data_IF_097076776407
#
_entry.id   IF_097076776407
#
_cell.length_a   1.000
_cell.length_b   1.000
_cell.length_c   1.000
_cell.angle_alpha   90.00
_cell.angle_beta   90.00
_cell.angle_gamma   90.00
#
_symmetry.space_group_name_H-M   'P 1'
#
loop_
_entity.id
_entity.type
_entity.pdbx_description
1 polymer ?
#
# COMPACT_ATOMS: atom_id res chain seq x y z
N UNK A 1 13.84 60.99 -50.42
CA UNK A 1 14.23 61.08 -49.32
C UNK A 1 13.74 59.20 -48.98
N UNK A 2 14.57 58.23 -49.06
CA UNK A 2 14.21 57.25 -48.35
C UNK A 2 13.66 57.00 -46.97
N UNK A 3 12.81 56.40 -46.85
CA UNK A 3 12.17 55.67 -45.57
C UNK A 3 12.23 54.45 -45.55
N UNK A 4 12.96 54.27 -44.05
CA UNK A 4 13.67 52.73 -43.46
C UNK A 4 12.31 52.86 -42.14
N UNK A 5 12.13 51.32 -42.96
CA UNK A 5 11.06 50.90 -42.07
C UNK A 5 11.36 49.80 -41.09
N UNK A 6 11.87 50.16 -39.85
CA UNK A 6 11.77 49.27 -38.75
C UNK A 6 11.18 48.37 -38.70
N UNK A 7 11.52 47.21 -38.46
CA UNK A 7 10.58 46.17 -38.60
C UNK A 7 11.07 45.55 -36.97
N UNK A 8 10.07 45.94 -35.79
CA UNK A 8 10.35 45.09 -34.17
C UNK A 8 9.57 44.00 -34.70
N UNK A 9 10.87 42.85 -34.54
CA UNK A 9 10.07 41.88 -34.21
C UNK A 9 10.46 41.73 -32.95
N UNK A 10 8.96 41.51 -31.84
CA UNK A 10 9.07 41.59 -30.65
C UNK A 10 9.34 39.69 -30.36
N UNK A 11 10.39 39.08 -30.13
CA UNK A 11 10.95 37.81 -29.81
C UNK A 11 10.38 37.60 -28.19
N UNK A 12 8.93 36.55 -29.05
CA UNK A 12 8.66 35.94 -27.40
C UNK A 12 9.69 35.26 -26.77
N UNK A 13 10.72 35.66 -25.81
CA UNK A 13 10.89 34.33 -24.92
C UNK A 13 10.04 33.77 -24.03
N UNK A 14 9.87 32.74 -24.54
CA UNK A 14 9.14 31.48 -23.60
C UNK A 14 10.01 31.05 -22.90
N UNK A 15 9.13 31.55 -21.44
CA UNK A 15 10.19 31.62 -19.83
C UNK A 15 9.69 29.72 -19.73
N UNK A 16 10.92 29.10 -19.39
CA UNK A 16 10.42 27.96 -19.39
C UNK A 16 9.93 27.93 -18.06
N UNK A 17 8.81 26.62 -17.98
CA UNK A 17 7.72 26.41 -16.70
C UNK A 17 8.04 24.66 -16.41
N UNK A 18 7.81 24.52 -15.17
CA UNK A 18 7.60 23.39 -14.44
C UNK A 18 5.95 23.53 -14.41
N UNK A 19 5.10 22.49 -14.51
CA UNK A 19 4.06 22.09 -13.92
C UNK A 19 4.42 20.76 -12.90
N UNK A 20 3.48 20.58 -12.09
CA UNK A 20 3.05 19.44 -11.01
C UNK A 20 2.00 19.01 -10.56
N UNK A 21 1.63 17.76 -11.45
CA UNK A 21 0.70 17.43 -11.09
C UNK A 21 0.24 16.15 -10.27
N UNK A 22 -0.16 16.05 -9.53
CA UNK A 22 0.00 14.01 -8.39
C UNK A 22 -1.42 13.79 -8.70
N UNK A 23 -1.85 12.44 -8.21
CA UNK A 23 -2.51 11.67 -7.89
C UNK A 23 -2.12 10.80 -6.10
N UNK A 24 -3.28 10.98 -5.31
CA UNK A 24 -4.45 12.10 -5.45
C UNK A 24 -3.66 13.45 -5.54
N UNK A 25 -4.86 14.48 -6.08
CA UNK A 25 -4.95 15.55 -6.47
C UNK A 25 -4.59 16.33 -4.76
N UNK A 26 -4.24 18.11 -4.62
CA UNK A 26 -3.72 18.58 -3.45
C UNK A 26 -3.05 18.04 -2.44
N UNK A 27 -2.15 17.85 -3.09
CA UNK A 27 -0.56 17.44 -2.48
C UNK A 27 -0.29 17.89 -2.09
N UNK A 28 0.51 19.01 -0.98
CA UNK A 28 1.75 19.98 -0.58
C UNK A 28 2.97 19.69 -1.49
N UNK A 29 3.44 20.58 -2.15
CA UNK A 29 4.76 20.69 -2.70
C UNK A 29 5.84 21.39 -1.98
N UNK A 30 6.41 20.95 -1.92
CA UNK A 30 8.37 21.30 -1.25
C UNK A 30 9.38 21.08 -2.00
N UNK A 31 9.59 22.17 -1.84
CA UNK A 31 11.76 22.37 -2.38
C UNK A 31 12.52 22.34 -1.33
N UNK A 32 13.04 20.68 -1.38
CA UNK A 32 14.03 20.79 -0.31
C UNK A 32 15.11 21.16 -0.76
N UNK A 33 15.97 21.92 0.54
CA UNK A 33 17.41 23.09 0.37
C UNK A 33 18.26 22.19 0.02
N UNK A 34 19.75 22.77 -0.01
CA UNK A 34 20.87 21.93 0.13
C UNK A 34 21.16 21.66 1.65
N UNK A 35 20.35 22.06 2.66
CA UNK A 35 20.43 21.79 4.27
C UNK A 35 19.64 20.88 4.12
N UNK A 36 18.81 19.94 3.24
CA UNK A 36 17.53 19.23 3.84
C UNK A 36 16.52 19.84 4.15
N UNK A 37 16.15 21.03 4.19
CA UNK A 37 15.23 22.12 5.23
C UNK A 37 14.20 22.26 3.53
N UNK A 38 12.57 21.61 4.13
CA UNK A 38 11.44 21.80 3.28
C UNK A 38 11.35 22.97 2.93
N UNK A 39 10.46 23.79 1.69
CA UNK A 39 10.26 24.81 2.04
C UNK A 39 8.61 24.89 1.44
N UNK A 40 7.68 24.92 1.36
CA UNK A 40 6.55 24.76 0.92
C UNK A 40 6.46 26.14 -0.49
N UNK A 41 5.66 25.22 -1.50
CA UNK A 41 5.69 26.32 -2.84
C UNK A 41 4.21 26.66 -3.01
N UNK A 42 3.76 25.13 -2.46
CA UNK A 42 2.14 25.48 -2.97
C UNK A 42 1.32 24.09 -2.94
N UNK A 43 0.59 23.84 -3.76
CA UNK A 43 -0.50 22.49 -3.69
C UNK A 43 -0.32 22.00 -5.75
N UNK A 44 -0.82 20.72 -5.22
CA UNK A 44 -1.06 19.89 -6.83
C UNK A 44 -2.52 20.51 -7.42
N UNK A 45 -2.50 20.86 -8.71
CA UNK A 45 -1.56 21.19 -9.60
C UNK A 45 -0.78 22.49 -9.36
N UNK A 46 0.40 22.08 -9.41
CA UNK A 46 1.83 23.07 -9.44
C UNK A 46 1.75 23.65 -10.66
N UNK A 47 1.69 25.01 -10.94
CA UNK A 47 3.00 25.56 -12.09
C UNK A 47 3.43 27.18 -11.43
N UNK A 48 4.64 26.85 -12.00
CA UNK A 48 5.52 28.06 -11.98
C UNK A 48 6.67 28.36 -12.66
N UNK A 49 7.06 29.02 -13.40
CA UNK A 49 8.40 30.01 -13.88
C UNK A 49 9.46 29.26 -13.54
N UNK A 50 10.70 28.24 -14.42
CA UNK A 50 11.74 27.79 -13.98
C UNK A 50 12.77 28.48 -13.03
N UNK A 51 13.24 29.79 -13.78
CA UNK A 51 13.59 31.15 -13.25
C UNK A 51 13.44 31.27 -12.08
N UNK A 52 12.70 31.68 -11.73
CA UNK A 52 11.49 31.81 -9.99
C UNK A 52 12.18 31.13 -9.21
N UNK A 53 11.44 29.50 -10.03
CA UNK A 53 12.44 28.71 -8.59
C UNK A 53 13.56 28.50 -8.74
N UNK A 54 14.70 28.54 -9.28
CA UNK A 54 16.03 28.86 -9.34
C UNK A 54 16.65 30.11 -8.61
N UNK A 55 15.90 31.31 -8.70
CA UNK A 55 16.55 32.29 -7.80
C UNK A 55 16.34 31.95 -6.41
N UNK A 56 14.83 31.56 -6.42
CA UNK A 56 14.18 31.44 -4.88
C UNK A 56 15.18 30.23 -4.02
N UNK A 57 15.06 29.41 -5.01
CA UNK A 57 15.58 28.07 -4.04
C UNK A 57 17.20 26.98 -4.79
N UNK A 58 17.31 27.47 -5.64
CA UNK A 58 18.39 26.77 -6.59
C UNK A 58 19.76 27.16 -6.89
N UNK A 59 20.63 27.62 -6.18
CA UNK A 59 21.81 28.06 -6.28
C UNK A 59 23.14 27.88 -7.19
N UNK A 60 23.11 26.13 -7.25
CA UNK A 60 23.66 26.12 -8.84
C UNK A 60 23.42 24.65 -9.06
N UNK A 61 22.81 23.83 -8.68
CA UNK A 61 22.28 22.41 -9.19
C UNK A 61 21.06 22.39 -9.30
N UNK A 62 20.56 20.85 -9.42
CA UNK A 62 19.03 20.58 -9.45
C UNK A 62 18.19 20.68 -7.98
N UNK A 63 17.24 20.88 -8.29
CA UNK A 63 16.34 20.92 -7.12
C UNK A 63 15.52 19.74 -6.67
N UNK A 64 15.30 19.27 -5.38
CA UNK A 64 14.95 18.50 -5.07
C UNK A 64 13.48 18.70 -4.69
N UNK A 65 12.62 18.30 -5.59
CA UNK A 65 10.88 18.41 -5.24
C UNK A 65 10.53 17.19 -4.73
N UNK A 66 9.84 17.46 -3.64
CA UNK A 66 8.70 16.49 -2.69
C UNK A 66 6.79 16.98 -2.82
N UNK A 67 6.63 15.97 -2.64
CA UNK A 67 4.83 15.65 -3.39
C UNK A 67 4.53 15.14 -2.49
N UNK A 68 3.87 15.71 -1.15
CA UNK A 68 3.32 14.81 0.36
C UNK A 68 1.98 15.55 0.20
N UNK A 69 1.61 14.45 1.26
CA UNK A 69 0.08 13.96 1.48
C UNK A 69 -0.08 13.47 2.85
N UNK A 70 -0.78 14.05 3.52
CA UNK A 70 -0.85 12.76 5.30
C UNK A 70 -1.61 11.16 4.71
N UNK A 71 -0.49 10.16 4.98
CA UNK A 71 -0.87 8.95 4.50
C UNK A 71 -0.60 8.46 3.62
N UNK A 72 0.31 9.51 3.13
CA UNK A 72 1.07 8.49 1.74
C UNK A 72 2.45 8.66 1.70
N UNK A 73 3.40 7.60 1.21
CA UNK A 73 4.65 8.29 0.77
C UNK A 73 4.74 8.87 0.10
N UNK A 74 6.07 9.74 0.87
CA UNK A 74 6.10 11.37 -0.08
C UNK A 74 7.00 10.71 -1.24
N UNK A 75 6.58 11.45 -2.67
CA UNK A 75 7.12 11.28 -4.01
C UNK A 75 8.23 12.17 -3.81
N UNK A 76 9.47 12.02 -4.49
CA UNK A 76 10.42 13.03 -4.04
C UNK A 76 11.08 12.84 -5.17
N UNK A 77 11.75 13.75 -6.45
CA UNK A 77 12.41 13.41 -7.58
C UNK A 77 13.11 15.09 -7.56
N UNK A 78 14.48 14.43 -7.84
CA UNK A 78 15.60 15.56 -8.40
C UNK A 78 15.48 16.33 -9.92
N UNK A 79 14.87 17.50 -9.89
CA UNK A 79 14.70 18.16 -11.30
C UNK A 79 15.76 19.10 -11.14
N UNK A 80 16.43 19.13 -12.75
CA UNK A 80 17.49 19.82 -13.54
C UNK A 80 16.90 21.10 -14.11
N UNK A 81 17.61 22.07 -14.01
CA UNK A 81 17.42 23.60 -14.25
C UNK A 81 17.87 23.67 -15.66
N UNK A 82 16.43 23.47 -16.72
CA UNK A 82 16.42 23.78 -17.98
C UNK A 82 16.32 25.11 -18.33
N UNK A 83 17.09 25.87 -19.27
CA UNK A 83 17.24 27.42 -19.28
C UNK A 83 16.34 27.28 -20.98
N UNK A 84 15.36 26.47 -21.32
CA UNK A 84 14.74 26.23 -22.42
C UNK A 84 14.15 24.76 -22.11
N UNK A 85 12.81 24.69 -22.21
CA UNK A 85 11.89 23.60 -22.16
C UNK A 85 11.22 23.20 -21.37
N UNK A 86 9.69 22.98 -21.46
CA UNK A 86 8.93 22.89 -19.92
C UNK A 86 9.10 21.57 -19.36
N UNK A 87 8.94 21.36 -17.84
CA UNK A 87 9.24 20.22 -17.34
C UNK A 87 7.68 19.43 -16.61
N UNK A 88 7.56 18.76 -16.84
CA UNK A 88 6.01 18.24 -16.30
C UNK A 88 6.58 16.85 -15.74
N UNK A 89 5.90 17.10 -14.22
CA UNK A 89 6.04 15.73 -13.40
C UNK A 89 4.72 15.57 -12.95
N UNK A 90 4.59 13.87 -13.03
CA UNK A 90 2.82 13.48 -11.95
C UNK A 90 3.36 12.90 -11.39
N UNK A 91 3.51 13.01 -10.22
CA UNK A 91 3.32 12.59 -8.86
C UNK A 91 2.53 11.38 -8.62
N UNK A 92 2.81 10.27 -8.54
CA UNK A 92 1.95 9.01 -8.24
C UNK A 92 2.25 8.77 -6.75
N UNK A 93 1.63 8.99 -5.69
CA UNK A 93 1.79 8.87 -4.77
C UNK A 93 1.15 7.58 -4.09
N UNK A 94 1.62 6.55 -2.85
CA UNK A 94 1.43 5.38 -2.50
C UNK A 94 0.89 5.40 -1.55
N UNK A 95 -0.09 5.06 -1.29
CA UNK A 95 -0.59 4.66 0.39
C UNK A 95 0.30 4.29 1.20
N UNK A 96 0.61 4.80 2.78
CA UNK A 96 1.95 4.48 3.70
C UNK A 96 1.34 3.04 4.01
N UNK A 97 2.12 2.16 4.14
CA UNK A 97 2.47 0.62 4.15
C UNK A 97 1.66 0.11 6.05
N UNK A 98 1.29 1.59 6.65
CA UNK A 98 0.92 0.95 7.66
C UNK A 98 -0.25 1.56 7.40
N UNK A 99 -0.52 2.62 7.13
CA UNK A 99 -2.39 2.90 7.02
C UNK A 99 -3.08 1.49 6.32
N UNK A 100 -2.26 1.41 4.23
CA UNK A 100 -2.66 -0.16 4.03
C UNK A 100 -2.74 -1.57 4.73
N UNK A 101 -1.94 -1.71 5.84
CA UNK A 101 -1.75 -3.16 6.79
C UNK A 101 -3.25 -3.10 7.77
N UNK A 102 -3.44 -1.81 8.26
CA UNK A 102 -4.40 -1.10 9.39
C UNK A 102 -5.84 -1.61 8.08
N UNK A 103 -5.83 -1.15 6.95
CA UNK A 103 -7.04 -1.25 5.95
C UNK A 103 -7.19 -3.03 5.68
N UNK A 104 -6.09 -3.91 5.29
CA UNK A 104 -5.89 -4.96 5.32
C UNK A 104 -6.72 -5.75 6.39
N UNK A 105 -5.88 -5.36 7.69
CA UNK A 105 -6.44 -5.71 8.72
C UNK A 105 -8.26 -5.76 9.19
N UNK A 106 -8.48 -4.35 8.82
CA UNK A 106 -9.98 -4.27 9.02
C UNK A 106 -10.69 -5.08 8.13
N UNK A 107 -10.84 -4.96 6.97
CA UNK A 107 -11.51 -5.67 5.90
C UNK A 107 -11.27 -7.62 6.53
N UNK A 108 -10.15 -8.26 6.81
CA UNK A 108 -9.60 -9.61 7.44
C UNK A 108 -10.95 -9.89 8.38
N UNK A 109 -11.04 -8.70 9.29
CA UNK A 109 -11.57 -9.05 10.52
C UNK A 109 -12.95 -8.73 10.18
N UNK A 110 -13.63 -7.76 9.44
CA UNK A 110 -14.79 -7.75 9.04
C UNK A 110 -15.32 -9.24 8.10
N UNK A 111 -14.48 -9.50 7.46
CA UNK A 111 -14.35 -10.95 6.56
C UNK A 111 -14.68 -12.05 7.78
N UNK A 112 -13.72 -12.42 8.72
CA UNK A 112 -13.88 -13.49 9.79
C UNK A 112 -15.14 -13.25 10.82
N UNK A 113 -15.91 -12.14 10.86
CA UNK A 113 -17.03 -11.66 11.39
C UNK A 113 -18.12 -12.60 10.31
N UNK A 114 -18.08 -12.34 9.20
CA UNK A 114 -19.21 -13.21 8.09
C UNK A 114 -19.12 -14.99 8.28
N UNK A 115 -17.79 -15.03 8.35
CA UNK A 115 -17.03 -16.25 8.73
C UNK A 115 -18.14 -17.06 9.47
N UNK A 116 -18.14 -15.91 10.76
CA UNK A 116 -18.40 -17.12 12.46
C UNK A 116 -19.87 -16.85 12.61
N UNK A 117 -20.71 -15.73 11.34
CA UNK A 117 -21.77 -15.96 11.55
C UNK A 117 -22.42 -16.56 10.45
N UNK A 118 -22.16 -17.43 9.41
CA UNK A 118 -21.95 -18.77 8.36
C UNK A 118 -21.82 -19.70 9.29
N UNK A 119 -20.94 -19.88 10.15
CA UNK A 119 -21.03 -20.86 10.81
C UNK A 119 -22.39 -21.13 12.09
N UNK A 120 -22.07 -20.26 12.65
CA UNK A 120 -23.63 -20.12 14.06
C UNK A 120 -24.44 -20.67 12.99
N UNK A 121 -24.76 -20.10 11.56
CA UNK A 121 -25.77 -20.30 11.10
C UNK A 121 -26.03 -21.78 10.32
N UNK A 122 -25.30 -22.76 10.28
CA UNK A 122 -24.59 -23.75 9.82
C UNK A 122 -24.13 -23.87 8.80
N UNK A 123 -23.89 -22.97 8.00
CA UNK A 123 -24.13 -22.63 6.51
C UNK A 123 -21.98 -22.70 6.23
N UNK A 124 -22.17 -23.80 6.64
CA UNK A 124 -20.82 -24.38 6.43
C UNK A 124 -19.71 -24.67 5.47
N UNK A 125 -20.09 -24.62 4.01
CA UNK A 125 -19.73 -24.66 3.15
C UNK A 125 -19.51 -23.19 2.39
N UNK A 126 -20.23 -22.50 2.83
CA UNK A 126 -20.13 -21.25 2.32
C UNK A 126 -18.96 -20.24 3.08
N UNK A 127 -19.35 -20.69 4.63
CA UNK A 127 -17.71 -20.34 5.51
C UNK A 127 -16.91 -20.91 5.04
N UNK A 128 -16.46 -22.16 4.64
CA UNK A 128 -15.36 -22.82 3.98
C UNK A 128 -15.09 -21.93 3.16
N UNK A 129 -15.25 -21.54 1.86
CA UNK A 129 -15.63 -20.66 0.96
C UNK A 129 -14.71 -19.88 0.70
N UNK A 130 -15.36 -18.72 1.50
CA UNK A 130 -15.36 -17.74 2.19
C UNK A 130 -13.82 -17.39 3.11
N UNK A 131 -13.36 -18.59 3.58
CA UNK A 131 -12.29 -18.88 4.13
C UNK A 131 -10.56 -18.93 3.16
N UNK A 132 -11.37 -19.60 1.83
CA UNK A 132 -10.08 -19.85 1.02
C UNK A 132 -9.51 -18.77 0.32
N UNK A 133 -10.90 -18.21 0.08
CA UNK A 133 -10.69 -16.32 -0.36
C UNK A 133 -9.78 -15.73 0.75
N UNK A 134 -10.07 -15.49 2.00
CA UNK A 134 -8.92 -15.12 2.72
C UNK A 134 -7.94 -15.74 3.22
N UNK A 135 -7.93 -16.84 2.76
CA UNK A 135 -6.07 -17.70 2.61
C UNK A 135 -5.17 -17.32 1.33
N UNK A 136 -6.11 -16.82 0.34
CA UNK A 136 -5.28 -16.32 -0.60
C UNK A 136 -4.86 -15.22 -0.31
N UNK A 137 -5.79 -14.10 0.19
CA UNK A 137 -5.24 -12.86 0.19
C UNK A 137 -4.56 -12.45 1.82
N UNK A 138 -4.44 -13.75 2.44
CA UNK A 138 -3.87 -13.24 4.00
C UNK A 138 -3.08 -14.55 4.46
N UNK A 139 -2.86 -15.38 4.14
CA UNK A 139 -1.62 -16.59 3.62
C UNK A 139 -1.11 -16.86 5.30
N UNK A 140 -0.55 -15.73 5.71
CA UNK A 140 -0.01 -15.40 6.99
C UNK A 140 -0.78 -15.91 8.20
N UNK A 141 -2.40 -15.38 8.13
CA UNK A 141 -3.47 -15.39 9.23
C UNK A 141 -3.50 -16.85 9.92
N UNK A 142 -3.15 -17.11 10.95
CA UNK A 142 -3.48 -18.34 11.86
C UNK A 142 -4.76 -19.05 11.72
N UNK A 143 -5.14 -17.60 12.34
CA UNK A 143 -7.40 -17.76 12.51
C UNK A 143 -7.80 -18.72 11.19
N UNK A 144 -7.05 -18.00 10.00
CA UNK A 144 -8.41 -18.68 8.91
C UNK A 144 -7.86 -20.47 8.79
N UNK A 145 -6.93 -21.03 9.03
CA UNK A 145 -6.82 -22.08 9.09
C UNK A 145 -7.42 -22.72 10.55
N UNK A 146 -7.73 -22.06 11.71
CA UNK A 146 -8.29 -22.58 12.94
C UNK A 146 -9.50 -22.30 12.97
N UNK A 147 -10.53 -21.30 11.78
CA UNK A 147 -11.50 -22.02 11.43
C UNK A 147 -11.84 -22.69 10.27
N UNK A 148 -11.10 -23.04 9.49
CA UNK A 148 -11.49 -24.10 8.69
C UNK A 148 -11.21 -25.57 9.62
N UNK A 149 -10.24 -26.05 10.52
CA UNK A 149 -10.25 -26.71 12.09
C UNK A 149 -11.28 -27.28 12.07
N UNK A 150 -12.08 -25.92 12.94
CA UNK A 150 -13.20 -25.89 13.49
C UNK A 150 -14.39 -26.44 12.24
N UNK A 151 -14.51 -25.82 10.97
CA UNK A 151 -15.63 -26.60 10.05
C UNK A 151 -15.44 -27.94 10.01
N UNK A 152 -14.30 -28.20 9.95
CA UNK A 152 -13.96 -29.62 9.48
C UNK A 152 -14.56 -30.37 10.57
N UNK A 153 -14.08 -29.91 12.29
CA UNK A 153 -14.05 -30.22 13.40
C UNK A 153 -16.10 -30.79 13.02
N UNK A 154 -16.68 -29.74 13.16
CA UNK A 154 -18.27 -29.60 12.83
C UNK A 154 -18.78 -30.09 11.92
N UNK A 155 -18.22 -30.55 10.94
CA UNK A 155 -18.31 -31.62 10.19
C UNK A 155 -17.78 -33.30 9.91
N UNK A 156 -17.89 -33.19 11.72
CA UNK A 156 -16.99 -34.85 11.76
C UNK A 156 -15.66 -34.71 11.10
N UNK A 157 -15.12 -34.20 9.95
CA UNK A 157 -13.68 -34.94 9.36
C UNK A 157 -12.62 -34.11 10.17
N UNK A 158 -12.75 -35.20 11.32
CA UNK A 158 -11.53 -35.18 12.25
C UNK A 158 -9.83 -35.02 11.75
N UNK A 159 -9.92 -36.05 10.29
CA UNK A 159 -8.22 -35.79 9.90
C UNK A 159 -8.02 -34.56 9.46
N UNK A 160 -8.97 -33.77 8.64
CA UNK A 160 -8.93 -32.35 7.93
C UNK A 160 -8.97 -31.57 8.96
N UNK A 161 -9.34 -31.45 10.07
CA UNK A 161 -9.74 -31.01 11.73
C UNK A 161 -8.40 -30.79 11.96
N UNK A 162 -7.42 -32.11 12.04
CA UNK A 162 -6.47 -31.59 12.87
C UNK A 162 -5.30 -31.25 11.95
N UNK A 163 -5.51 -31.62 10.47
CA UNK A 163 -4.32 -31.06 9.56
C UNK A 163 -3.87 -29.42 9.34
N UNK A 164 -5.59 -28.75 9.65
CA UNK A 164 -5.69 -27.25 9.54
C UNK A 164 -5.64 -26.92 10.88
N UNK A 165 -5.69 -27.27 12.37
CA UNK A 165 -5.47 -27.13 13.51
C UNK A 165 -3.71 -26.60 13.49
N UNK A 166 -2.93 -27.95 13.00
CA UNK A 166 -1.58 -28.13 13.00
C UNK A 166 -0.60 -27.03 12.24
N UNK A 167 -1.91 -26.45 10.86
CA UNK A 167 -1.28 -25.54 9.91
C UNK A 167 -1.36 -24.32 10.76
N UNK A 168 -1.93 -23.75 11.80
CA UNK A 168 -2.41 -23.10 12.22
C UNK A 168 -1.85 -22.39 13.28
N UNK A 169 -1.50 -23.58 14.14
CA UNK A 169 -0.54 -23.66 15.37
C UNK A 169 1.23 -23.49 14.73
N UNK A 170 1.00 -23.99 12.92
CA UNK A 170 2.40 -23.83 12.67
C UNK A 170 2.61 -22.23 12.23
N UNK A 171 1.63 -21.78 11.78
CA UNK A 171 1.74 -20.11 11.81
C UNK A 171 2.01 -19.46 12.47
N UNK A 172 1.13 -19.76 14.11
CA UNK A 172 1.28 -19.18 15.05
C UNK A 172 1.41 -20.15 15.91
N UNK A 173 2.32 -19.99 16.46
CA UNK A 173 2.98 -20.91 18.12
C UNK A 173 2.08 -20.34 19.08
N UNK A 174 1.93 -19.09 19.31
CA UNK A 174 1.14 -18.21 20.33
C UNK A 174 -0.81 -18.59 20.15
N UNK A 175 -0.91 -18.81 19.14
CA UNK A 175 -2.56 -19.79 19.18
C UNK A 175 -3.19 -20.67 19.89
N UNK A 176 -3.53 -20.53 21.26
CA UNK A 176 -3.50 -21.18 22.44
C UNK A 176 -4.51 -22.15 21.63
N UNK A 177 -6.34 -21.76 20.66
CA UNK A 177 -6.91 -22.61 20.23
C UNK A 177 -6.54 -23.51 19.51
N UNK A 178 -6.00 -22.91 18.58
CA UNK A 178 -5.01 -24.21 17.29
C UNK A 178 -4.14 -25.29 18.54
N UNK A 179 -3.96 -24.76 19.40
CA UNK A 179 -3.05 -25.76 20.05
C UNK A 179 -3.71 -26.56 21.00
N UNK A 180 -4.58 -26.14 21.72
CA UNK A 180 -5.86 -27.08 22.45
C UNK A 180 -6.20 -28.17 21.79
N UNK A 181 -6.71 -27.55 20.09
CA UNK A 181 -7.84 -28.42 19.17
C UNK A 181 -6.73 -29.48 18.65
N UNK A 182 -5.92 -28.71 18.59
CA UNK A 182 -4.88 -30.21 17.63
C UNK A 182 -4.21 -31.21 19.03
N UNK A 183 -4.09 -30.75 20.22
CA UNK A 183 -3.75 -31.49 21.47
C UNK A 183 -5.10 -32.94 21.37
N UNK A 184 -6.29 -31.93 21.77
CA UNK A 184 -7.35 -33.09 21.76
C UNK A 184 -7.20 -33.53 20.76
N UNK A 185 -7.19 -33.38 19.68
CA UNK A 185 -7.67 -34.33 18.36
C UNK A 185 -6.68 -35.47 18.61
N UNK A 186 -5.24 -35.18 18.72
CA UNK A 186 -4.26 -36.00 18.55
C UNK A 186 -4.54 -37.31 19.62
N UNK A 187 -4.75 -36.70 21.00
CA UNK A 187 -5.20 -37.74 21.94
C UNK A 187 -6.48 -38.62 21.87
N UNK A 188 -7.80 -37.98 20.92
CA UNK A 188 -9.03 -38.43 21.21
C UNK A 188 -8.90 -39.78 20.35
N UNK A 189 -8.28 -39.30 18.90
CA UNK A 189 -8.59 -40.32 17.53
C UNK A 189 -7.33 -41.00 17.29
N UNK A 190 -6.61 -40.78 18.64
CA UNK A 190 -5.23 -41.97 18.47
C UNK A 190 -4.87 -41.69 16.57
N UNK A 191 -4.66 -39.97 16.14
CA UNK A 191 -4.18 -40.21 15.03
C UNK A 191 -3.32 -39.88 15.07
N UNK A 192 -2.03 -40.68 14.75
CA UNK A 192 -0.64 -41.60 14.70
C UNK A 192 -0.15 -40.16 13.84
N UNK A 193 0.93 -39.05 14.17
CA UNK A 193 1.45 -38.75 13.18
C UNK A 193 2.25 -39.51 12.33
N UNK A 194 1.40 -39.86 10.99
CA UNK A 194 2.35 -40.40 10.13
C UNK A 194 3.10 -39.63 9.88
N UNK A 195 4.39 -39.52 10.22
CA UNK A 195 5.71 -39.33 10.29
C UNK A 195 6.08 -40.55 9.03
N UNK A 196 6.71 -38.86 8.12
CA UNK A 196 6.85 -40.21 6.53
C UNK A 196 7.31 -41.63 6.82
N UNK A 197 6.88 -42.27 6.04
CA UNK A 197 7.93 -43.41 5.85
C UNK A 197 8.15 -42.85 4.27
N UNK A 198 9.51 -43.21 3.95
CA UNK A 198 10.28 -43.15 3.04
C UNK A 198 10.60 -41.76 2.69
#
# INVERSE_FOLDING_TARGET
MKLFIIFITTLNTFAATISINSNPSECDVYVVDKNGKKVSIGQTPYKAEMETLQSNYGSDGPIQVEVFKPGFEAYSISVPFLKKGDVDINANLKVEKNIRLAQDFDFLVADLFDVLRLMRGKNLELAFKKLEKLEAKFPHFSIIHEMKGSISYMKKDFKNSLSFYRKAFGINPKNMEAYRMKKYLEKKFNIASNKGEN
#
